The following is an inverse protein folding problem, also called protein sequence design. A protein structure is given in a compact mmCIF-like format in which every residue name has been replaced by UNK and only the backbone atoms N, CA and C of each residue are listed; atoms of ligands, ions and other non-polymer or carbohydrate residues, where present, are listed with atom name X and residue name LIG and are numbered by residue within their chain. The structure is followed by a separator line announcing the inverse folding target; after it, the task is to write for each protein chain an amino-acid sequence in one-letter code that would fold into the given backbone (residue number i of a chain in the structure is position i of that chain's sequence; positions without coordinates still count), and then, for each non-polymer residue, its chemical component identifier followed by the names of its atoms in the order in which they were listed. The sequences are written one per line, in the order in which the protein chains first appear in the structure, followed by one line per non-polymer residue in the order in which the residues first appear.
data_IF_615434316690
#
_entry.id   IF_615434316690
#
_cell.length_a   1.000
_cell.length_b   1.000
_cell.length_c   1.000
_cell.angle_alpha   90.00
_cell.angle_beta   90.00
_cell.angle_gamma   90.00
#
_symmetry.space_group_name_H-M   'P 1'
#
loop_
_entity.id
_entity.type
_entity.pdbx_description
1 polymer ?
#
# COMPACT_ATOMS: atom_id res chain seq x y z
N UNK A 1 -0.83 26.03 4.52
CA UNK A 1 -2.11 26.03 3.27
C UNK A 1 -1.17 24.75 2.73
N UNK A 2 -1.94 23.59 2.65
CA UNK A 2 -1.28 22.36 1.72
C UNK A 2 -1.44 22.83 0.37
N UNK A 3 -0.05 22.79 -0.15
CA UNK A 3 -0.34 22.88 -1.47
C UNK A 3 -0.65 21.74 -2.29
N UNK A 4 -1.54 21.27 -3.28
CA UNK A 4 -1.22 20.64 -4.69
C UNK A 4 -0.32 19.70 -5.11
N UNK A 5 -0.25 18.24 -4.91
CA UNK A 5 0.26 18.03 -5.75
C UNK A 5 0.97 18.12 -7.37
N UNK A 6 2.43 18.71 -7.75
CA UNK A 6 2.45 19.12 -9.34
C UNK A 6 2.44 18.10 -10.13
N UNK A 7 2.45 16.95 -9.57
CA UNK A 7 1.80 15.53 -10.39
C UNK A 7 1.25 14.34 -9.63
N UNK A 8 -0.29 14.70 -9.89
CA UNK A 8 -0.87 13.57 -9.19
C UNK A 8 -0.93 12.03 -9.99
N UNK A 9 -0.43 11.97 -11.11
CA UNK A 9 0.02 10.57 -11.48
C UNK A 9 1.13 9.74 -10.79
N UNK A 10 2.10 10.25 -10.36
CA UNK A 10 3.01 9.85 -9.35
C UNK A 10 2.09 9.28 -8.67
N UNK A 11 1.73 9.78 -7.56
CA UNK A 11 0.72 9.90 -5.98
C UNK A 11 0.16 8.52 -6.45
N UNK A 12 -0.81 8.53 -7.37
CA UNK A 12 -2.01 7.71 -7.76
C UNK A 12 -1.38 6.18 -8.50
N UNK A 13 0.00 6.52 -9.01
CA UNK A 13 0.94 4.93 -9.21
C UNK A 13 1.22 4.27 -7.79
N UNK A 14 1.41 5.18 -7.15
CA UNK A 14 2.17 4.64 -5.78
C UNK A 14 0.84 4.17 -5.09
N UNK A 15 0.32 4.83 -4.85
CA UNK A 15 -1.05 4.26 -4.11
C UNK A 15 -1.85 2.99 -4.74
N UNK A 16 -1.89 2.52 -6.12
CA UNK A 16 -2.04 1.32 -7.02
C UNK A 16 -1.34 0.24 -6.35
N UNK A 17 0.01 0.56 -6.37
CA UNK A 17 1.13 -0.46 -5.63
C UNK A 17 0.83 -1.09 -4.40
N UNK A 18 0.45 0.48 -3.74
CA UNK A 18 0.09 -0.03 -2.30
C UNK A 18 -1.11 -0.70 -2.05
N UNK A 19 -2.14 -0.91 -2.67
CA UNK A 19 -3.36 -1.49 -2.18
C UNK A 19 -3.24 -2.84 -3.24
N UNK A 20 -2.38 -2.94 -3.89
CA UNK A 20 -1.81 -4.78 -3.80
C UNK A 20 -1.41 -5.51 -2.79
N UNK A 21 -0.34 -4.61 -2.11
CA UNK A 21 0.77 -4.83 -1.05
C UNK A 21 -0.38 -4.79 0.22
N UNK A 22 -1.58 -4.43 0.63
CA UNK A 22 -2.66 -5.11 1.26
C UNK A 22 -2.86 -6.25 1.33
N UNK A 23 -2.50 -7.03 0.65
CA UNK A 23 -3.47 -8.05 0.66
C UNK A 23 -2.49 -9.26 1.11
N UNK A 24 -1.02 -8.83 1.41
CA UNK A 24 0.30 -9.60 1.66
C UNK A 24 0.76 -8.72 3.06
N UNK A 25 0.27 -7.99 3.35
CA UNK A 25 0.59 -6.85 4.25
C UNK A 25 -0.67 -5.84 4.80
N UNK A 26 -1.64 -6.31 5.31
CA UNK A 26 -2.78 -5.99 6.22
C UNK A 26 -2.68 -4.96 7.23
N UNK A 27 -1.48 -5.23 7.95
CA UNK A 27 -1.17 -4.14 8.68
C UNK A 27 -1.24 -2.61 8.06
N UNK A 28 -1.09 -2.22 6.87
CA UNK A 28 -1.02 -1.21 5.70
C UNK A 28 -2.15 -0.66 5.63
N UNK A 29 -3.53 -1.53 5.64
CA UNK A 29 -4.47 -1.48 4.87
C UNK A 29 -5.57 -0.66 5.43
N UNK A 30 -5.25 -0.35 6.48
CA UNK A 30 -5.81 1.28 7.07
C UNK A 30 -5.17 2.37 6.45
N UNK A 31 -4.52 2.55 6.60
CA UNK A 31 -3.45 3.43 6.11
C UNK A 31 -3.70 3.93 4.50
N UNK A 32 -3.75 2.86 3.37
CA UNK A 32 -3.54 2.83 2.09
C UNK A 32 -4.75 3.11 1.70
N UNK A 33 -6.06 2.69 2.22
CA UNK A 33 -7.59 2.93 2.17
C UNK A 33 -7.87 4.27 2.44
N UNK A 34 -7.38 4.66 3.67
CA UNK A 34 -7.69 6.10 3.75
C UNK A 34 -7.07 7.13 2.84
N UNK A 35 -5.79 6.71 2.66
CA UNK A 35 -4.62 7.97 1.20
C UNK A 35 -5.45 7.61 -0.47
N UNK A 36 -6.09 5.82 -0.25
CA UNK A 36 -6.87 6.22 -1.47
C UNK A 36 -8.02 7.23 -1.85
N UNK A 37 -8.87 7.30 -0.78
CA UNK A 37 -9.82 8.36 -0.57
C UNK A 37 -9.47 9.79 -1.01
N UNK A 38 -8.07 10.04 -1.42
CA UNK A 38 -7.69 11.40 -2.04
C UNK A 38 -6.64 11.32 -3.06
N UNK A 39 -7.36 10.02 -3.88
CA UNK A 39 -6.67 10.23 -5.20
C UNK A 39 -6.86 11.64 -6.38
N UNK A 40 -7.95 12.56 -6.20
CA UNK A 40 -8.56 13.54 -6.91
C UNK A 40 -7.56 14.66 -6.49
N UNK A 41 -7.43 14.62 -5.36
CA UNK A 41 -7.25 16.25 -4.74
C UNK A 41 -5.85 16.02 -3.73
N UNK A 42 -5.01 15.16 -3.90
CA UNK A 42 -3.99 14.49 -3.25
C UNK A 42 -3.26 15.87 -3.02
N UNK A 43 -2.39 16.05 -1.73
CA UNK A 43 -1.78 17.24 -1.35
C UNK A 43 -0.09 16.59 -0.69
N UNK A 44 0.67 17.83 -0.91
CA UNK A 44 1.70 17.22 -0.08
C UNK A 44 1.76 16.60 0.98
N UNK A 45 1.51 16.47 1.80
CA UNK A 45 1.14 15.70 3.29
C UNK A 45 0.67 14.70 2.78
N UNK A 46 -0.39 13.78 2.00
CA UNK A 46 -0.92 12.62 1.39
C UNK A 46 0.55 11.94 0.79
N UNK A 47 1.54 12.57 0.38
CA UNK A 47 2.84 11.70 -0.53
C UNK A 47 3.77 11.97 0.63
N UNK A 48 3.96 12.63 1.63
CA UNK A 48 4.54 12.27 2.94
C UNK A 48 4.63 11.27 3.24
N UNK A 49 3.33 10.84 3.41
CA UNK A 49 2.97 10.09 4.21
C UNK A 49 3.09 8.84 3.87
N UNK A 50 2.87 8.68 2.14
CA UNK A 50 3.07 7.65 0.99
C UNK A 50 4.49 7.14 1.60
N UNK A 51 5.27 8.24 1.40
CA UNK A 51 6.72 7.96 1.16
C UNK A 51 7.62 7.46 2.98
N UNK A 52 6.74 7.84 3.93
CA UNK A 52 7.07 7.05 5.15
C UNK A 52 6.30 5.74 5.00
N UNK A 53 5.03 5.22 4.49
CA UNK A 53 5.04 3.49 4.24
C UNK A 53 5.95 2.88 3.58
N UNK A 54 6.39 3.89 2.28
CA UNK A 54 7.60 3.50 1.64
C UNK A 54 8.86 3.07 2.59
N UNK A 55 9.11 3.84 3.41
CA UNK A 55 10.34 3.65 3.94
C UNK A 55 10.14 2.17 5.27
N UNK A 56 8.77 2.94 5.59
CA UNK A 56 8.52 1.26 7.15
C UNK A 56 8.86 0.00 5.85
N UNK A 57 8.06 -0.06 4.88
CA UNK A 57 8.07 -1.59 4.15
C UNK A 57 9.37 -1.69 3.54
N UNK A 58 10.39 -0.75 3.07
CA UNK A 58 11.45 -1.09 2.76
C UNK A 58 12.87 -1.22 4.36
N UNK A 59 12.58 -0.32 5.58
CA UNK A 59 13.22 -0.72 7.00
C UNK A 59 12.79 -2.18 7.33
N UNK A 60 11.61 -2.71 7.09
CA UNK A 60 10.98 -3.89 7.40
C UNK A 60 10.71 -4.98 6.43
N UNK A 61 11.69 -5.85 6.26
CA UNK A 61 11.77 -6.94 5.32
C UNK A 61 11.04 -8.07 5.90
N UNK A 62 11.65 -8.47 7.17
CA UNK A 62 11.67 -9.40 7.57
C UNK A 62 10.28 -9.92 8.87
N UNK A 63 9.51 -9.07 9.00
CA UNK A 63 8.49 -9.22 9.55
C UNK A 63 7.34 -10.06 8.60
N UNK A 64 7.39 -10.93 8.04
CA UNK A 64 6.87 -11.70 7.05
C UNK A 64 6.00 -12.90 7.94
N UNK A 65 4.44 -13.38 7.36
CA UNK A 65 3.98 -14.31 7.82
C UNK A 65 4.99 -15.42 8.06
N UNK A 66 4.40 -15.75 9.10
CA UNK A 66 5.85 -16.99 9.43
C UNK A 66 4.46 -18.28 9.31
N UNK A 67 4.62 -19.28 8.05
CA UNK A 67 4.13 -19.99 7.26
C UNK A 67 4.44 -21.18 8.09
N UNK A 68 4.14 -21.95 9.62
CA UNK A 68 4.42 -23.02 10.22
C UNK A 68 4.70 -24.33 9.15
N UNK A 69 5.98 -24.76 9.07
CA UNK A 69 6.03 -25.82 8.31
C UNK A 69 4.61 -27.00 8.25
N UNK A 70 3.81 -26.94 9.62
CA UNK A 70 2.93 -27.99 9.98
C UNK A 70 1.04 -27.54 9.62
N UNK A 71 1.56 -26.09 8.89
CA UNK A 71 0.17 -25.73 8.41
C UNK A 71 -0.48 -25.91 7.16
N UNK A 72 -2.29 -26.40 7.42
CA UNK A 72 -2.42 -26.82 6.06
C UNK A 72 -2.35 -25.83 4.95
N UNK A 73 -1.74 -26.12 3.96
CA UNK A 73 -1.58 -25.55 3.07
C UNK A 73 -3.00 -25.20 2.05
N UNK A 74 -3.42 -24.12 2.27
CA UNK A 74 -4.72 -23.64 1.85
C UNK A 74 -4.19 -22.73 0.50
N UNK A 75 -3.99 -22.94 -0.79
CA UNK A 75 -3.50 -22.47 -1.80
C UNK A 75 -5.12 -21.95 -2.55
N UNK A 76 -4.96 -20.61 -2.35
CA UNK A 76 -5.95 -19.89 -3.07
C UNK A 76 -5.61 -18.51 -3.82
N UNK A 77 -5.85 -19.03 -5.08
CA UNK A 77 -5.44 -18.08 -6.54
C UNK A 77 -6.82 -17.26 -6.90
N UNK A 78 -6.46 -16.14 -6.99
CA UNK A 78 -7.43 -15.34 -7.78
C UNK A 78 -7.05 -15.12 -9.33
N UNK A 79 -7.99 -15.14 -10.57
CA UNK A 79 -7.45 -14.47 -11.51
C UNK A 79 -8.45 -13.45 -12.08
N UNK A 80 -8.04 -12.36 -12.10
CA UNK A 80 -9.08 -11.26 -12.32
C UNK A 80 -8.61 -11.27 -13.87
N UNK A 81 -9.33 -11.10 -15.17
CA UNK A 81 -9.79 -10.86 -16.33
C UNK A 81 -9.90 -9.51 -16.75
N UNK A 82 -8.50 -8.70 -17.42
CA UNK A 82 -9.26 -7.48 -18.10
C UNK A 82 -8.94 -8.29 -19.54
#
# INVERSE_FOLDING_TARGET
MDSHLDDPSSYRRLIGKLLYLTNTRPDLCFSVNLLSQFMQSSTNYHYRVVQHILRYIKSKPSEGLIFAADSPIHLKAFSDSD
#
